data_IF_976942070428
#
_entry.id   IF_976942070428
#
_cell.length_a   1.000
_cell.length_b   1.000
_cell.length_c   1.000
_cell.angle_alpha   90.00
_cell.angle_beta   90.00
_cell.angle_gamma   90.00
#
_symmetry.space_group_name_H-M   'P 1'
#
loop_
_entity.id
_entity.type
_entity.pdbx_description
1 polymer ?
#
# COMPACT_ATOMS: atom_id res chain seq x y z
N UNK A 1 15.32 2.18 -22.56
CA UNK A 1 13.41 2.25 -21.99
C UNK A 1 13.45 1.70 -20.77
N UNK A 2 14.08 2.72 -19.75
CA UNK A 2 13.49 2.28 -18.52
C UNK A 2 12.23 1.31 -18.27
N UNK A 3 11.68 0.88 -17.85
CA UNK A 3 10.94 0.30 -17.57
C UNK A 3 10.52 0.88 -15.99
N UNK A 4 9.57 1.60 -15.93
CA UNK A 4 9.55 1.98 -14.47
C UNK A 4 9.82 0.86 -13.12
N UNK A 5 10.16 1.58 -12.45
CA UNK A 5 11.01 0.80 -11.46
C UNK A 5 9.69 -0.05 -10.67
N UNK A 6 10.36 -1.28 -10.11
CA UNK A 6 9.48 -2.16 -9.51
C UNK A 6 8.81 -1.93 -8.39
N UNK A 7 7.78 -1.89 -7.73
CA UNK A 7 7.47 -1.20 -6.51
C UNK A 7 7.44 -2.40 -5.77
N UNK A 8 7.90 -3.79 -5.81
CA UNK A 8 7.54 -4.93 -4.92
C UNK A 8 7.83 -4.65 -3.83
N UNK A 9 8.99 -4.37 -2.94
CA UNK A 9 9.65 -4.52 -1.52
C UNK A 9 8.29 -3.02 -0.84
N UNK A 10 8.06 -1.95 -1.72
CA UNK A 10 7.38 -0.67 -1.39
C UNK A 10 5.95 -1.12 -1.52
N UNK A 11 5.29 -1.91 -1.89
CA UNK A 11 4.35 -2.25 -1.75
C UNK A 11 3.65 -3.72 -1.48
N UNK A 12 2.67 -3.69 -0.35
CA UNK A 12 2.07 -5.19 0.59
C UNK A 12 0.88 -4.71 0.75
N UNK A 13 -0.26 -6.07 0.58
CA UNK A 13 -1.17 -6.17 0.72
C UNK A 13 -1.29 -6.82 2.06
N UNK A 14 -2.88 -6.24 3.15
CA UNK A 14 -2.88 -6.97 4.03
C UNK A 14 -4.45 -6.79 4.35
N UNK A 15 -4.63 -7.36 5.40
CA UNK A 15 -6.00 -7.99 5.81
C UNK A 15 -6.90 -6.86 6.72
N UNK A 16 -5.95 -5.77 7.19
CA UNK A 16 -6.59 -4.93 8.51
C UNK A 16 -6.27 -3.49 8.48
N UNK A 17 -6.29 -2.88 8.62
CA UNK A 17 -5.38 -1.42 8.87
C UNK A 17 -4.93 -1.02 10.02
N UNK A 18 -4.81 -2.30 10.97
CA UNK A 18 -3.39 -2.02 12.66
C UNK A 18 -2.64 -2.53 11.24
N UNK A 19 -2.92 -3.82 10.75
CA UNK A 19 -1.33 -4.03 10.09
C UNK A 19 -0.93 -2.92 8.72
N UNK A 20 -1.78 -2.49 8.36
CA UNK A 20 -1.16 -1.45 7.28
C UNK A 20 -0.69 -0.12 7.94
N UNK A 21 -0.73 0.18 9.39
CA UNK A 21 -0.47 0.87 9.87
C UNK A 21 1.35 0.60 10.44
N UNK A 22 1.77 -1.03 10.45
CA UNK A 22 2.81 -1.43 10.81
C UNK A 22 3.26 -2.12 9.83
N UNK A 23 3.05 -2.02 8.46
CA UNK A 23 3.58 -2.45 7.40
C UNK A 23 4.95 -1.85 7.27
N UNK A 24 6.10 -2.59 6.32
CA UNK A 24 7.23 -2.28 6.23
C UNK A 24 7.09 -0.97 4.62
N UNK A 25 6.16 -1.58 4.18
CA UNK A 25 6.21 -0.94 2.98
C UNK A 25 5.47 0.26 2.87
N UNK A 26 5.41 1.16 1.88
CA UNK A 26 4.86 2.43 1.88
C UNK A 26 3.49 2.54 1.24
N UNK A 27 3.17 1.66 0.41
CA UNK A 27 1.75 1.84 -0.12
C UNK A 27 1.25 0.22 0.53
N UNK A 28 0.10 0.58 0.80
CA UNK A 28 -0.47 -0.46 1.95
C UNK A 28 -1.83 -0.80 1.14
N UNK A 29 -2.17 -1.62 0.77
CA UNK A 29 -3.49 -2.45 0.31
C UNK A 29 -4.24 -3.21 1.23
N UNK A 30 -5.90 -2.42 2.06
CA UNK A 30 -6.45 -3.49 2.88
C UNK A 30 -7.24 -4.64 1.62
N UNK A 31 -6.64 -5.62 1.40
CA UNK A 31 -8.12 -6.23 0.73
C UNK A 31 -9.34 -6.33 1.32
N UNK A 32 -9.71 -6.23 2.42
CA UNK A 32 -10.71 -6.32 3.14
C UNK A 32 -11.52 -5.57 3.24
N UNK A 33 -11.18 -4.31 3.15
CA UNK A 33 -12.11 -3.11 2.90
C UNK A 33 -11.71 -2.20 1.38
N UNK A 34 -11.02 -1.87 0.57
CA UNK A 34 -10.40 -1.78 -0.80
C UNK A 34 -9.45 -0.34 -0.20
N UNK A 35 -9.29 -0.46 1.07
CA UNK A 35 -8.55 0.56 1.23
C UNK A 35 -6.65 1.00 1.08
N UNK A 36 -6.61 1.89 0.71
CA UNK A 36 -4.87 2.33 -0.04
C UNK A 36 -4.51 3.45 1.30
N UNK A 37 -3.32 2.81 1.71
CA UNK A 37 -2.83 3.63 2.42
C UNK A 37 -0.96 4.01 2.40
N UNK A 38 -0.80 5.24 2.52
CA UNK A 38 0.44 6.11 2.07
C UNK A 38 0.98 5.68 3.70
N UNK A 39 2.07 5.07 4.01
CA UNK A 39 2.64 5.04 5.19
C UNK A 39 4.47 5.24 5.25
N UNK A 40 4.03 6.32 5.81
CA UNK A 40 5.28 7.38 6.07
C UNK A 40 6.26 6.39 6.95
N UNK A 41 5.46 5.89 7.99
CA UNK A 41 6.39 5.76 9.13
C UNK A 41 7.39 4.22 8.94
N UNK A 42 7.07 3.01 7.80
CA UNK A 42 7.49 1.91 7.36
C UNK A 42 7.36 1.00 8.79
N UNK A 43 7.83 0.25 9.29
CA UNK A 43 7.59 -0.87 10.65
C UNK A 43 7.25 -0.14 12.23
N UNK A 44 7.54 1.31 11.59
CA UNK A 44 7.03 2.02 13.23
C UNK A 44 5.62 2.14 13.18
N UNK A 45 4.72 2.19 14.63
CA UNK A 45 3.49 2.45 14.93
C UNK A 45 2.98 3.26 14.17
N UNK A 46 1.74 3.43 13.12
CA UNK A 46 0.81 4.10 12.75
C UNK A 46 1.68 4.91 10.99
N UNK A 47 0.84 5.75 10.68
CA UNK A 47 1.27 6.26 9.03
C UNK A 47 2.27 7.49 9.22
N UNK A 48 2.72 7.43 10.46
CA UNK A 48 3.15 8.82 10.33
C UNK A 48 2.65 10.04 9.77
N UNK A 49 3.62 11.00 8.95
CA UNK A 49 2.86 11.89 8.29
C UNK A 49 1.47 11.67 6.88
N UNK A 50 1.73 9.74 6.66
CA UNK A 50 1.07 9.42 5.98
C UNK A 50 -0.71 9.36 6.25
N UNK A 51 -1.61 8.72 5.64
CA UNK A 51 -2.58 8.13 5.69
C UNK A 51 -3.58 7.63 4.96
N UNK A 52 -4.98 7.14 4.95
CA UNK A 52 -5.48 6.84 4.10
C UNK A 52 -5.33 7.85 2.70
N UNK A 53 -4.97 7.49 1.64
CA UNK A 53 -5.27 8.61 -0.04
C UNK A 53 -6.22 8.00 -0.74
N UNK A 54 -7.03 6.83 -1.19
CA UNK A 54 -8.03 6.42 -1.96
C UNK A 54 -8.30 5.25 -1.24
N UNK A 55 -9.80 4.69 -2.30
CA UNK A 55 -10.26 3.10 -1.59
C UNK A 55 -10.46 2.49 -3.23
N UNK A 56 -10.48 1.58 -3.36
CA UNK A 56 -10.52 1.09 -4.22
C UNK A 56 -12.25 0.12 -3.76
N UNK A 57 -13.27 0.80 -5.02
CA UNK A 57 -14.04 -0.10 -4.70
C UNK A 57 -14.50 -1.61 -5.46
N UNK A 58 -15.27 -2.87 -4.70
CA UNK A 58 -15.16 -4.11 -4.71
C UNK A 58 -14.14 -5.12 -4.37
N UNK A 59 -13.12 -4.13 -3.76
CA UNK A 59 -12.02 -4.90 -3.13
C UNK A 59 -11.48 -5.89 -3.99
N UNK A 60 -11.00 -5.26 -5.43
CA UNK A 60 -10.21 -5.95 -6.20
C UNK A 60 -8.90 -6.69 -5.83
N UNK A 61 -8.22 -8.23 -6.60
CA UNK A 61 -7.05 -8.52 -5.91
C UNK A 61 -6.15 -7.58 -6.55
N UNK A 62 -5.08 -6.77 -6.06
CA UNK A 62 -4.34 -5.92 -6.84
C UNK A 62 -2.94 -6.74 -6.12
N UNK A 63 -2.03 -6.39 -6.78
CA UNK A 63 -0.68 -6.59 -6.71
C UNK A 63 0.45 -5.50 -6.84
N UNK A 64 1.72 -5.47 -6.30
CA UNK A 64 2.65 -4.12 -7.06
C UNK A 64 2.63 -4.26 -8.46
N UNK A 65 2.19 -5.78 -9.38
CA UNK A 65 2.67 -5.37 -10.52
C UNK A 65 1.18 -4.78 -11.47
N UNK A 66 0.12 -4.30 -10.34
CA UNK A 66 -0.69 -3.42 -11.35
C UNK A 66 -0.15 -1.86 -11.17
N UNK A 67 0.79 -1.63 -10.95
CA UNK A 67 1.31 -0.08 -10.53
C UNK A 67 2.98 -0.12 -11.43
N UNK A 68 2.50 1.17 -11.40
CA UNK A 68 3.62 1.70 -12.88
C UNK A 68 4.17 3.04 -12.28
N UNK A 69 5.47 3.35 -11.72
CA UNK A 69 6.22 4.49 -11.90
C UNK A 69 6.56 5.22 -13.23
N UNK A 70 6.30 6.08 -13.21
CA UNK A 70 6.67 7.28 -14.31
C UNK A 70 7.30 8.49 -14.41
#
# INVERSE_FOLDING_TARGET
STSGEDIGDEFATVESNGDAASSEAIIVYNSSNGALFYNANGSDSGFGDGSQFATLTGTPNVSAENFVIR
#
